data_IF_078620965106
#
_entry.id   IF_078620965106
#
_cell.length_a   1.000
_cell.length_b   1.000
_cell.length_c   1.000
_cell.angle_alpha   90.00
_cell.angle_beta   90.00
_cell.angle_gamma   90.00
#
_symmetry.space_group_name_H-M   'P 1'
#
loop_
_entity.id
_entity.type
_entity.pdbx_description
1 polymer ?
#
# COMPACT_ATOMS: atom_id res chain seq x y z
N UNK A 1 -15.54 26.58 16.05
CA UNK A 1 -14.92 25.18 15.34
C UNK A 1 -15.59 24.82 14.61
N UNK A 2 -14.78 24.02 13.63
CA UNK A 2 -15.32 23.21 12.59
C UNK A 2 -15.34 22.19 12.48
N UNK A 3 -15.65 20.42 12.36
CA UNK A 3 -15.73 19.56 12.06
C UNK A 3 -15.80 18.50 11.08
N UNK A 4 -15.30 17.69 10.52
CA UNK A 4 -15.40 17.10 9.13
C UNK A 4 -15.22 15.85 9.36
N UNK A 5 -15.66 15.19 9.01
CA UNK A 5 -15.09 13.13 9.22
C UNK A 5 -15.28 12.68 7.37
N UNK A 6 -14.10 12.04 6.98
CA UNK A 6 -13.47 10.88 6.00
C UNK A 6 -13.31 10.21 5.92
N UNK A 7 -14.23 9.23 4.92
CA UNK A 7 -13.51 7.65 4.89
C UNK A 7 -12.30 7.62 4.50
N UNK A 8 -11.54 6.26 5.32
CA UNK A 8 -10.18 6.49 4.77
C UNK A 8 -10.31 4.77 4.01
N UNK A 9 -10.48 5.32 2.86
CA UNK A 9 -10.24 3.41 1.86
C UNK A 9 -8.86 2.98 1.87
N UNK A 10 -8.87 1.58 1.97
CA UNK A 10 -7.35 0.84 2.00
C UNK A 10 -7.45 0.97 0.44
N UNK A 11 -5.83 1.26 0.10
CA UNK A 11 -5.57 0.89 -1.26
C UNK A 11 -4.00 -0.08 -1.59
N UNK A 12 -3.64 -0.48 -2.02
CA UNK A 12 -2.21 -1.38 -2.53
C UNK A 12 -2.21 -0.57 -3.83
N UNK A 13 -2.47 0.11 -4.75
CA UNK A 13 -2.25 0.38 -5.75
C UNK A 13 -1.92 1.74 -6.23
N UNK A 14 -0.76 2.43 -6.11
CA UNK A 14 0.01 3.38 -7.23
C UNK A 14 -0.76 3.70 -8.19
N UNK A 15 0.18 3.70 -9.46
CA UNK A 15 -0.28 3.22 -10.54
C UNK A 15 -1.10 2.10 -11.32
N UNK A 16 -1.68 2.32 -12.54
CA UNK A 16 -2.40 1.12 -12.90
C UNK A 16 -1.27 0.27 -13.49
N UNK A 17 -0.25 0.25 -13.50
CA UNK A 17 0.84 -0.77 -14.00
C UNK A 17 2.44 -0.23 -13.25
N UNK A 18 3.16 -0.81 -12.08
CA UNK A 18 2.50 -2.33 -11.98
C UNK A 18 1.32 -1.98 -11.65
N UNK A 19 0.10 -3.58 -11.76
CA UNK A 19 -1.00 -3.42 -11.17
C UNK A 19 -1.13 -3.10 -9.72
N UNK A 20 -0.12 -3.29 -9.19
CA UNK A 20 0.03 -3.43 -7.25
C UNK A 20 1.04 -2.61 -6.95
N UNK A 21 1.64 -1.96 -5.76
CA UNK A 21 3.16 -1.72 -5.31
C UNK A 21 3.03 -3.43 -4.38
N UNK A 22 2.32 -4.14 -3.91
CA UNK A 22 2.35 -5.38 -2.96
C UNK A 22 2.30 -6.33 -3.84
N UNK A 23 3.05 -7.48 -3.51
CA UNK A 23 2.45 -9.06 -4.25
C UNK A 23 2.36 -9.88 -2.42
N UNK A 24 1.74 -11.26 -3.23
CA UNK A 24 1.70 -12.40 -2.19
C UNK A 24 3.24 -12.86 -1.91
N UNK A 25 2.85 -13.76 -1.63
CA UNK A 25 3.82 -14.75 -1.45
C UNK A 25 4.76 -15.61 -2.77
N UNK A 26 3.68 -16.06 -3.30
CA UNK A 26 3.70 -16.22 -4.44
C UNK A 26 4.11 -15.88 -5.87
N UNK A 27 4.25 -14.32 -5.49
CA UNK A 27 4.50 -13.38 -6.81
C UNK A 27 3.62 -12.73 -7.30
N UNK A 28 1.97 -13.03 -6.88
CA UNK A 28 1.00 -12.33 -7.42
C UNK A 28 0.79 -11.04 -6.65
N UNK A 29 0.22 -9.77 -7.99
CA UNK A 29 -0.18 -8.57 -7.03
C UNK A 29 -1.35 -8.77 -6.47
N UNK A 30 -1.63 -8.24 -5.20
CA UNK A 30 -2.67 -7.96 -3.90
C UNK A 30 -2.83 -6.39 -4.50
N UNK A 31 -4.00 -6.61 -5.90
CA UNK A 31 -4.37 -5.00 -6.01
C UNK A 31 -5.64 -4.98 -4.99
N UNK A 32 -5.66 -3.78 -3.93
CA UNK A 32 -7.05 -3.12 -3.87
C UNK A 32 -6.99 -1.72 -4.35
N UNK A 33 -8.08 -1.76 -5.35
CA UNK A 33 -8.06 -0.28 -6.09
C UNK A 33 -8.69 -0.31 -7.49
N UNK A 34 -8.32 0.41 -8.44
CA UNK A 34 -9.20 0.34 -9.52
C UNK A 34 -8.91 -0.89 -10.73
N UNK A 35 -9.37 -2.18 -10.73
CA UNK A 35 -8.95 -3.09 -11.17
C UNK A 35 -9.66 -3.28 -12.81
N UNK A 36 -8.43 -3.28 -13.76
CA UNK A 36 -8.70 -3.25 -15.06
C UNK A 36 -9.50 -4.59 -15.51
N UNK A 37 -10.77 -4.61 -16.16
CA UNK A 37 -11.19 -5.26 -16.85
C UNK A 37 -11.86 -5.39 -18.11
N UNK A 38 -12.20 -6.41 -19.18
CA UNK A 38 -12.74 -6.24 -20.53
C UNK A 38 -14.15 -6.75 -19.97
N UNK A 39 -14.93 -5.61 -21.04
CA UNK A 39 -16.33 -5.54 -21.10
C UNK A 39 -16.39 -5.64 -22.22
N UNK A 40 -17.07 -6.57 -23.25
CA UNK A 40 -17.28 -6.09 -24.32
C UNK A 40 -15.70 -5.85 -24.95
N UNK A 41 -15.68 -4.89 -25.81
CA UNK A 41 -14.48 -4.19 -26.47
C UNK A 41 -13.71 -3.34 -25.86
N UNK A 42 -13.96 -3.52 -24.72
CA UNK A 42 -13.58 -1.83 -23.84
C UNK A 42 -12.81 -2.25 -23.02
N UNK A 43 -12.17 -1.59 -22.72
CA UNK A 43 -11.11 -1.78 -20.64
C UNK A 43 -12.36 -1.13 -19.69
N UNK A 44 -12.39 -1.60 -18.61
CA UNK A 44 -13.16 -0.26 -17.77
C UNK A 44 -12.27 -0.87 -16.71
N UNK A 45 -12.33 0.25 -15.52
CA UNK A 45 -11.87 0.39 -14.40
C UNK A 45 -12.90 0.33 -12.94
N UNK A 46 -12.38 -1.08 -12.13
CA UNK A 46 -13.80 -0.99 -11.17
C UNK A 46 -12.75 -1.37 -10.37
N UNK A 47 -13.67 -0.26 -8.88
CA UNK A 47 -12.87 -0.18 -7.61
C UNK A 47 -13.22 -1.22 -6.90
N UNK A 48 -12.44 -2.23 -6.54
CA UNK A 48 -11.81 -3.60 -5.60
C UNK A 48 -11.41 -4.65 -5.57
N UNK A 49 -11.02 -5.62 -4.59
CA UNK A 49 -9.99 -5.97 -4.45
C UNK A 49 -9.81 -7.29 -5.70
N UNK A 50 -8.65 -7.81 -6.22
CA UNK A 50 -8.19 -8.61 -6.82
C UNK A 50 -6.72 -9.68 -6.57
N UNK A 51 -6.94 -10.60 -7.20
CA UNK A 51 -5.06 -11.32 -6.68
C UNK A 51 -4.92 -11.16 -8.72
N UNK A 52 -3.89 -10.54 -9.12
CA UNK A 52 -3.64 -10.35 -10.54
C UNK A 52 -2.27 -11.05 -9.99
N UNK A 53 -2.14 -12.11 -11.47
CA UNK A 53 -0.80 -12.64 -11.98
C UNK A 53 0.17 -11.39 -12.53
N UNK A 54 1.31 -11.49 -12.63
CA UNK A 54 2.69 -10.83 -12.96
C UNK A 54 2.41 -11.02 -14.74
N UNK A 55 1.74 -11.66 -15.16
CA UNK A 55 2.07 -12.05 -16.65
C UNK A 55 1.22 -11.36 -17.04
N UNK A 56 0.41 -10.05 -16.86
CA UNK A 56 -0.83 -9.32 -17.12
C UNK A 56 -0.17 -8.59 -18.36
N UNK A 57 -0.91 -8.35 -19.22
CA UNK A 57 -1.08 -7.55 -20.34
C UNK A 57 -0.05 -6.16 -20.27
N UNK A 58 0.74 -5.77 -20.47
CA UNK A 58 1.47 -4.50 -20.57
C UNK A 58 1.08 -3.78 -21.86
N UNK A 59 0.18 -2.81 -21.43
CA UNK A 59 -0.23 -1.73 -22.49
C UNK A 59 1.11 -0.72 -22.83
N UNK A 60 0.86 0.14 -24.11
CA UNK A 60 1.82 1.40 -24.15
C UNK A 60 1.18 2.13 -22.63
N UNK A 61 2.42 3.27 -22.96
CA UNK A 61 2.42 3.97 -21.75
C UNK A 61 0.94 4.86 -21.95
N UNK A 62 -0.07 5.23 -21.10
CA UNK A 62 -1.00 5.63 -21.12
C UNK A 62 -2.20 5.15 -21.20
N UNK A 63 -2.05 3.99 -21.69
CA UNK A 63 -3.21 3.35 -21.88
C UNK A 63 -3.64 2.03 -21.17
N UNK A 64 -5.03 1.21 -21.36
CA UNK A 64 -5.04 -0.25 -20.45
C UNK A 64 -5.20 -0.78 -21.07
N UNK A 65 -5.10 -2.10 -20.62
CA UNK A 65 -5.49 -3.39 -20.51
C UNK A 65 -5.64 -3.91 -19.78
N UNK A 66 -6.74 -5.54 -19.79
CA UNK A 66 -7.75 -5.94 -18.72
C UNK A 66 -6.44 -7.02 -18.31
N UNK A 67 -6.51 -6.55 -17.01
CA UNK A 67 -5.17 -7.26 -15.89
C UNK A 67 -5.65 -9.16 -15.96
N UNK A 68 -4.98 -10.11 -15.68
CA UNK A 68 -5.01 -11.35 -15.67
C UNK A 68 -5.38 -11.44 -14.56
N UNK A 69 -6.80 -11.43 -13.68
CA UNK A 69 -7.02 -11.88 -12.71
C UNK A 69 -7.55 -13.08 -12.35
N UNK A 70 -6.77 -13.65 -11.21
CA UNK A 70 -6.66 -14.83 -10.28
C UNK A 70 -7.82 -15.30 -9.74
N UNK A 71 -8.37 -14.22 -8.57
CA UNK A 71 -9.07 -14.03 -7.97
C UNK A 71 -9.74 -12.33 -7.85
N UNK A 72 -11.04 -12.62 -7.41
CA UNK A 72 -11.82 -11.50 -7.28
C UNK A 72 -11.96 -11.33 -5.56
N UNK A 73 -11.94 -10.32 -4.77
CA UNK A 73 -12.09 -10.11 -3.30
C UNK A 73 -13.21 -8.61 -3.39
N UNK A 74 -13.60 -8.66 -2.17
CA UNK A 74 -14.33 -7.03 -2.14
C UNK A 74 -13.45 -6.92 -0.26
N UNK A 75 -12.81 -5.90 -0.11
CA UNK A 75 -12.27 -5.30 0.79
C UNK A 75 -13.02 -4.96 1.61
N UNK A 76 -14.40 -4.81 1.49
CA UNK A 76 -15.80 -4.31 2.62
C UNK A 76 -16.50 -5.65 3.06
N UNK A 77 -15.82 -6.89 2.92
CA UNK A 77 -16.43 -7.92 3.91
C UNK A 77 -15.48 -8.58 4.18
N UNK A 78 -15.52 -9.64 4.97
CA UNK A 78 -14.96 -10.54 5.24
C UNK A 78 -14.01 -11.11 4.77
N UNK A 79 -12.87 -11.83 4.40
CA UNK A 79 -12.19 -12.44 3.59
C UNK A 79 -12.01 -13.55 3.63
N UNK A 80 -12.47 -15.07 2.78
CA UNK A 80 -11.68 -16.12 2.77
C UNK A 80 -10.35 -16.45 3.60
N UNK A 81 -10.63 -17.47 4.25
CA UNK A 81 -9.46 -17.42 5.37
C UNK A 81 -7.67 -17.41 3.98
N UNK A 82 -8.31 -18.48 2.84
CA UNK A 82 -6.90 -18.26 1.95
C UNK A 82 -6.06 -17.30 1.59
N UNK A 83 -7.19 -16.06 1.39
CA UNK A 83 -6.10 -14.69 1.13
C UNK A 83 -7.00 -14.10 2.10
N UNK A 84 -7.37 -14.06 3.76
CA UNK A 84 -6.65 -13.34 4.52
C UNK A 84 -5.42 -13.48 5.13
N UNK A 85 -5.02 -14.75 4.65
CA UNK A 85 -3.40 -15.50 5.43
C UNK A 85 -2.38 -15.23 4.35
N UNK A 86 -2.46 -14.50 2.99
CA UNK A 86 -1.55 -14.43 1.94
C UNK A 86 -0.71 -13.16 3.04
N UNK A 87 0.29 -13.34 2.64
CA UNK A 87 1.96 -12.34 3.30
C UNK A 87 1.75 -11.39 2.82
N UNK A 88 2.05 -10.29 2.96
CA UNK A 88 2.11 -9.12 2.08
C UNK A 88 4.21 -8.94 1.81
N UNK A 89 4.03 -8.72 0.63
CA UNK A 89 5.73 -8.66 -0.38
C UNK A 89 5.72 -7.38 -0.84
N UNK A 90 6.98 -7.18 -0.77
CA UNK A 90 7.75 -6.07 -2.03
C UNK A 90 7.65 -6.13 -3.53
N UNK A 91 7.31 -5.12 -4.27
CA UNK A 91 8.06 -5.47 -5.66
C UNK A 91 9.04 -6.05 -5.69
N UNK A 92 9.55 -7.01 -6.74
CA UNK A 92 11.13 -7.26 -6.87
C UNK A 92 11.70 -6.41 -7.84
N UNK A 93 13.04 -6.31 -8.10
CA UNK A 93 13.28 -5.91 -9.38
C UNK A 93 14.18 -6.65 -10.41
N UNK A 94 13.81 -6.23 -11.71
CA UNK A 94 13.14 -5.57 -12.36
C UNK A 94 11.46 -5.93 -12.11
N UNK A 95 11.02 -4.63 -12.06
CA UNK A 95 9.54 -4.71 -11.81
C UNK A 95 8.59 -5.34 -13.00
N UNK A 96 7.53 -6.03 -12.97
CA UNK A 96 7.00 -7.29 -13.56
C UNK A 96 5.53 -6.13 -13.65
N UNK A 97 5.11 -6.17 -14.91
CA UNK A 97 3.73 -5.42 -15.48
C UNK A 97 4.38 -3.98 -15.40
N UNK A 98 5.45 -3.46 -15.54
CA UNK A 98 5.75 -1.89 -15.79
C UNK A 98 5.90 -1.38 -16.74
N UNK A 99 4.62 -0.20 -17.35
CA UNK A 99 5.28 0.54 -18.74
C UNK A 99 5.53 1.86 -17.96
N UNK A 100 5.98 1.83 -17.10
CA UNK A 100 6.45 2.96 -16.84
C UNK A 100 7.92 2.70 -16.77
N UNK A 101 8.85 3.06 -17.50
CA UNK A 101 10.73 3.07 -17.08
C UNK A 101 10.95 4.02 -16.24
N UNK A 102 11.54 3.73 -14.94
CA UNK A 102 12.07 4.81 -14.44
C UNK A 102 13.33 4.97 -15.07
N UNK A 103 13.57 6.61 -15.70
CA UNK A 103 15.38 6.99 -15.66
C UNK A 103 15.85 7.84 -14.84
N UNK A 104 16.74 7.35 -13.74
CA UNK A 104 17.38 7.80 -13.05
C UNK A 104 18.33 8.63 -13.38
N UNK A 105 19.21 10.20 -13.24
CA UNK A 105 19.98 10.39 -13.33
C UNK A 105 21.39 9.84 -13.52
N UNK A 106 21.77 9.44 -14.52
CA UNK A 106 23.23 8.52 -14.53
C UNK A 106 24.17 9.04 -13.56
N UNK A 107 24.03 10.05 -13.03
CA UNK A 107 25.45 11.02 -11.84
C UNK A 107 24.85 10.65 -10.89
N UNK A 108 23.89 10.04 -9.91
CA UNK A 108 23.28 9.83 -9.50
C UNK A 108 23.05 8.53 -8.79
N UNK A 109 22.62 7.67 -9.65
CA UNK A 109 22.39 6.19 -9.65
C UNK A 109 22.71 5.41 -11.12
N UNK A 110 23.96 5.33 -12.01
CA UNK A 110 24.27 4.65 -13.46
C UNK A 110 23.98 3.57 -13.45
N UNK A 111 24.10 2.55 -12.67
CA UNK A 111 23.39 0.84 -12.98
C UNK A 111 22.11 1.00 -12.30
N UNK A 112 21.21 1.93 -12.39
CA UNK A 112 19.99 1.64 -11.55
C UNK A 112 18.95 0.96 -12.70
N UNK A 113 19.11 0.74 -13.80
CA UNK A 113 18.35 -0.43 -14.50
C UNK A 113 18.71 -1.52 -14.49
N UNK A 114 20.08 -1.83 -14.47
CA UNK A 114 20.75 -2.67 -14.35
C UNK A 114 20.21 -4.29 -12.40
N UNK A 115 19.62 -2.86 -11.49
CA UNK A 115 19.16 -3.64 -10.40
C UNK A 115 18.60 -4.73 -10.59
N UNK A 116 18.92 -5.89 -9.90
CA UNK A 116 18.00 -6.93 -9.53
C UNK A 116 18.19 -7.49 -7.92
N UNK A 117 16.77 -7.60 -7.69
CA UNK A 117 16.63 -7.37 -5.92
C UNK A 117 15.21 -8.66 -6.18
N UNK A 118 15.28 -9.37 -5.23
CA UNK A 118 13.98 -10.52 -5.01
C UNK A 118 12.82 -9.58 -4.41
N UNK A 119 11.77 -10.40 -4.27
CA UNK A 119 10.45 -9.72 -3.47
C UNK A 119 11.17 -10.32 -1.68
N UNK A 120 10.68 -9.22 -0.75
CA UNK A 120 11.07 -9.51 0.27
C UNK A 120 9.43 -10.13 1.10
N UNK A 121 8.94 -10.78 1.95
CA UNK A 121 7.73 -10.12 2.91
C UNK A 121 8.29 -9.09 3.61
N UNK A 122 7.25 -8.03 4.04
CA UNK A 122 7.52 -6.77 4.72
C UNK A 122 8.02 -6.95 5.74
N UNK A 123 7.58 -7.75 6.49
CA UNK A 123 8.60 -7.91 8.04
C UNK A 123 10.25 -7.91 7.65
N UNK A 124 10.34 -8.73 6.78
CA UNK A 124 12.03 -8.69 6.45
C UNK A 124 12.95 -8.35 5.29
N UNK A 125 11.89 -7.20 4.96
CA UNK A 125 11.96 -6.20 3.70
C UNK A 125 14.02 -5.41 4.26
N UNK A 126 14.73 -5.72 3.04
CA UNK A 126 16.03 -5.11 3.30
C UNK A 126 16.12 -3.80 3.60
N UNK A 127 16.56 -2.71 5.14
CA UNK A 127 16.18 -1.35 5.36
C UNK A 127 17.99 -1.42 5.02
N UNK A 128 17.56 -0.19 4.03
CA UNK A 128 19.22 0.47 4.11
C UNK A 128 19.72 1.35 5.32
N UNK A 129 21.53 0.74 5.74
CA UNK A 129 22.00 1.23 6.81
C UNK A 129 21.45 1.03 8.03
N UNK A 130 20.31 -0.33 8.11
CA UNK A 130 19.82 -0.74 9.34
C UNK A 130 21.01 -1.60 10.13
N UNK A 131 20.92 -1.12 11.57
CA UNK A 131 21.99 -2.19 12.36
C UNK A 131 21.56 -2.68 13.27
N UNK A 132 21.71 -3.74 13.66
CA UNK A 132 21.03 -4.74 14.76
C UNK A 132 20.56 -3.88 16.36
N UNK A 133 21.60 -2.96 16.61
CA UNK A 133 20.63 -1.78 17.72
C UNK A 133 19.59 -1.40 17.52
N UNK A 134 18.82 -1.17 16.00
CA UNK A 134 18.03 -0.04 15.60
C UNK A 134 16.88 -1.16 15.85
N UNK A 135 16.97 -2.33 15.80
CA UNK A 135 15.74 -3.53 16.24
C UNK A 135 15.14 -3.40 14.88
N UNK A 136 13.52 -3.91 14.38
CA UNK A 136 12.73 -3.75 13.94
C UNK A 136 11.56 -3.63 14.43
N UNK A 137 10.85 -2.39 13.77
CA UNK A 137 8.70 -2.45 14.22
C UNK A 137 8.59 -3.35 13.76
N UNK A 138 8.39 -4.20 12.60
CA UNK A 138 7.77 -5.48 12.18
C UNK A 138 8.95 -6.44 12.60
N UNK A 139 8.00 -7.10 13.54
CA UNK A 139 8.87 -8.76 13.78
C UNK A 139 7.89 -10.09 13.39
N UNK A 140 6.69 -9.67 12.64
CA UNK A 140 5.26 -10.67 11.84
C UNK A 140 5.04 -10.33 10.66
N UNK A 141 4.99 -11.50 10.01
CA UNK A 141 4.20 -11.09 8.39
C UNK A 141 3.55 -10.70 8.80
N UNK A 142 2.94 -9.40 8.10
CA UNK A 142 1.92 -8.35 7.77
C UNK A 142 1.18 -9.19 6.82
N UNK A 143 -0.36 -9.65 7.30
CA UNK A 143 -1.12 -10.31 6.40
C UNK A 143 -2.07 -9.29 5.35
N UNK A 144 -2.63 -10.01 4.75
CA UNK A 144 -4.07 -9.22 3.47
C UNK A 144 -5.06 -8.62 4.94
N UNK A 145 -5.51 -9.71 5.45
CA UNK A 145 -6.66 -9.34 6.60
C UNK A 145 -6.11 -7.88 7.79
N UNK A 146 -4.73 -7.98 7.83
CA UNK A 146 -4.22 -7.04 8.67
C UNK A 146 -3.78 -5.82 7.91
N UNK A 147 -4.27 -5.77 6.50
CA UNK A 147 -4.23 -4.74 5.31
C UNK A 147 -4.84 -4.12 5.76
N UNK A 148 -6.30 -5.20 5.76
CA UNK A 148 -7.75 -4.04 5.19
C UNK A 148 -8.23 -3.92 6.41
N UNK A 149 -7.66 -4.15 7.65
CA UNK A 149 -8.10 -3.66 9.10
C UNK A 149 -7.87 -1.85 8.70
N UNK A 150 -7.00 -1.63 7.96
CA UNK A 150 -6.42 -0.03 8.22
C UNK A 150 -7.46 0.92 7.76
N UNK A 151 -8.86 0.30 6.85
CA UNK A 151 -9.71 1.09 6.31
C UNK A 151 -10.70 2.03 7.46
N UNK A 152 -11.43 2.98 7.72
CA UNK A 152 -12.05 3.83 8.58
C UNK A 152 -12.54 5.07 8.45
N UNK A 153 -12.64 6.01 9.37
CA UNK A 153 -13.10 7.09 9.63
C UNK A 153 -11.88 8.38 10.62
N UNK A 154 -11.65 8.94 9.53
CA UNK A 154 -10.98 10.24 10.07
C UNK A 154 -11.41 11.69 10.22
N UNK A 155 -11.19 11.73 11.96
CA UNK A 155 -11.93 13.11 12.10
C UNK A 155 -11.02 13.88 12.11
N UNK A 156 -11.83 15.40 11.45
CA UNK A 156 -10.46 16.38 12.08
C UNK A 156 -11.29 17.93 12.41
N UNK A 157 -11.15 18.27 13.31
CA UNK A 157 -11.27 19.35 14.21
C UNK A 157 -10.74 20.40 13.96
N UNK A 158 -10.92 21.75 13.46
CA UNK A 158 -10.39 23.10 13.67
C UNK A 158 -10.60 23.48 14.05
N UNK A 159 -9.45 24.12 14.97
CA UNK A 159 -9.58 25.49 16.06
C UNK A 159 -9.13 26.21 16.01
N UNK A 160 -9.61 27.43 16.78
CA UNK A 160 -9.23 28.96 16.38
C UNK A 160 -8.39 29.54 14.95
N UNK A 161 -9.69 29.65 14.36
CA UNK A 161 -10.06 29.92 13.04
C UNK A 161 -9.57 29.00 11.85
N UNK A 162 -9.07 28.03 11.90
CA UNK A 162 -8.80 26.92 10.89
C UNK A 162 -7.11 26.91 11.95
N UNK A 163 -6.17 27.68 12.67
CA UNK A 163 -5.05 27.92 13.09
C UNK A 163 -4.35 26.33 13.49
N UNK A 164 -5.56 25.72 14.03
CA UNK A 164 -5.43 24.67 15.10
C UNK A 164 -5.70 23.10 14.46
N UNK A 165 -5.63 22.24 13.92
CA UNK A 165 -6.12 20.96 13.55
C UNK A 165 -5.84 19.96 14.77
N UNK A 166 -6.74 19.75 14.77
CA UNK A 166 -6.68 17.57 15.69
C UNK A 166 -7.32 16.86 14.68
N UNK A 167 -6.59 15.66 15.06
CA UNK A 167 -7.04 14.26 13.89
C UNK A 167 -7.51 13.60 15.10
N UNK A 168 -8.62 13.17 15.05
CA UNK A 168 -8.96 11.97 15.82
C UNK A 168 -9.67 10.62 14.75
N UNK A 169 -9.44 9.31 15.56
CA UNK A 169 -10.52 8.40 15.02
C UNK A 169 -11.65 8.04 15.12
N UNK A 170 -12.81 7.92 14.64
CA UNK A 170 -14.04 7.17 14.72
C UNK A 170 -14.13 5.38 15.29
N UNK A 171 -13.18 4.96 14.84
CA UNK A 171 -13.13 3.41 14.72
C UNK A 171 -11.39 2.99 15.70
N UNK A 172 -11.57 2.31 16.27
CA UNK A 172 -10.05 2.02 16.88
C UNK A 172 -9.26 0.99 15.74
N UNK A 173 -8.38 1.99 15.20
CA UNK A 173 -7.47 1.82 14.10
C UNK A 173 -5.95 1.12 15.00
N UNK A 174 -6.06 -0.43 14.32
CA UNK A 174 -4.31 -0.55 14.75
C UNK A 174 -3.48 -0.15 14.24
N UNK A 175 -3.75 0.94 13.19
CA UNK A 175 -2.29 1.71 12.64
C UNK A 175 -1.41 2.34 13.75
N UNK A 176 -2.35 2.66 14.99
CA UNK A 176 -0.96 3.04 16.20
C UNK A 176 0.42 2.21 16.33
N UNK A 177 0.57 0.57 15.92
CA UNK A 177 1.12 -0.07 16.34
C UNK A 177 1.97 0.54 14.66
N UNK A 178 1.30 0.57 13.75
CA UNK A 178 1.89 0.67 12.76
C UNK A 178 2.84 2.10 11.96
N UNK A 179 1.97 2.92 12.87
CA UNK A 179 3.05 4.60 12.48
C UNK A 179 3.86 4.54 13.97
N UNK A 180 5.27 5.37 13.54
CA UNK A 180 6.28 6.31 14.15
C UNK A 180 4.88 6.91 15.37
N UNK A 181 5.42 6.59 17.09
CA UNK A 181 4.58 7.59 17.28
C UNK A 181 5.39 9.31 17.33
N UNK A 182 5.62 9.48 16.13
CA UNK A 182 5.87 11.05 15.67
C UNK A 182 4.64 11.34 15.30
N UNK A 183 3.47 10.81 14.41
CA UNK A 183 2.43 11.36 14.22
C UNK A 183 1.03 11.50 15.58
N UNK A 184 1.41 10.80 16.44
CA UNK A 184 0.48 10.74 17.72
C UNK A 184 1.65 11.85 18.40
N UNK A 185 1.18 13.11 18.28
CA UNK A 185 0.77 14.26 19.44
C UNK A 185 0.66 14.00 20.30
N UNK A 186 0.53 13.09 21.72
CA UNK A 186 0.87 13.10 23.22
C UNK A 186 1.85 13.59 23.40
N UNK A 187 0.74 15.15 23.97
CA UNK A 187 1.25 16.32 24.67
C UNK A 187 2.28 15.48 25.86
N UNK A 188 3.79 15.57 25.41
CA UNK A 188 4.97 15.76 26.44
C UNK A 188 4.40 17.02 26.98
N UNK A 189 3.89 17.48 28.02
CA UNK A 189 4.32 18.30 29.16
C UNK A 189 5.28 17.98 30.46
N UNK A 190 6.46 18.41 28.99
CA UNK A 190 7.63 18.29 30.59
C UNK A 190 8.09 20.06 30.98
N UNK A 191 7.34 20.33 31.74
CA UNK A 191 7.68 21.18 33.11
C UNK A 191 8.91 21.44 33.08
N UNK A 192 10.11 22.67 32.34
CA UNK A 192 11.16 22.59 32.64
C UNK A 192 11.45 23.68 34.03
N UNK A 193 12.23 22.86 34.94
CA UNK A 193 12.92 23.95 36.06
C UNK A 193 14.39 23.91 35.34
#
# INVERSE_FOLDING_TARGET
MKQTTYDLSVTTQGPLYPPSEIMDEDGNFIVIGAINHSIDDRVEANWTGAIVSPESTVPDFGEKAPYKILELFSPDIPLPLHLADKVLHTLPLPLPCNNYPMVFAPQQYPDANSDVRPSYPFHEAPIPDRRPEHGRQLQRPVKLHDWIQAQGKLRITLEDEARIARFGSVRHFPFVTLLSNALSGNAYHRTLI
#
